data_IF_077935124232
#
_entry.id   IF_077935124232
#
_cell.length_a   1.000
_cell.length_b   1.000
_cell.length_c   1.000
_cell.angle_alpha   90.00
_cell.angle_beta   90.00
_cell.angle_gamma   90.00
#
_symmetry.space_group_name_H-M   'P 1'
#
loop_
_entity.id
_entity.type
_entity.pdbx_description
1 polymer ?
#
# COMPACT_ATOMS: atom_id res chain seq x y z
N UNK A 1 -4.73 35.55 -24.46
CA UNK A 1 -4.12 34.56 -25.21
C UNK A 1 -4.09 33.40 -24.08
N UNK A 2 -4.67 32.32 -24.66
CA UNK A 2 -4.43 30.69 -24.13
C UNK A 2 -3.14 30.33 -23.62
N UNK A 3 -3.09 30.81 -22.53
CA UNK A 3 -1.53 29.82 -21.88
C UNK A 3 -2.17 28.32 -21.96
N UNK A 4 -0.87 27.52 -23.18
CA UNK A 4 -1.36 26.35 -22.79
C UNK A 4 -0.84 25.41 -21.43
N UNK A 5 -1.08 24.66 -20.64
CA UNK A 5 -0.62 24.04 -19.53
C UNK A 5 -0.48 22.87 -19.31
N UNK A 6 0.14 22.29 -19.20
CA UNK A 6 0.70 20.96 -19.20
C UNK A 6 0.67 20.34 -17.38
N UNK A 7 0.14 19.34 -17.09
CA UNK A 7 0.17 19.05 -15.60
C UNK A 7 0.67 18.15 -15.52
N UNK A 8 1.59 17.79 -14.61
CA UNK A 8 2.76 16.87 -14.19
C UNK A 8 2.87 16.86 -12.37
N UNK A 9 3.28 15.33 -12.51
CA UNK A 9 3.93 14.67 -10.71
C UNK A 9 5.37 15.89 -11.08
N UNK A 10 5.32 16.71 -9.93
CA UNK A 10 6.82 17.51 -9.77
C UNK A 10 7.24 17.01 -8.25
N UNK A 11 8.31 15.77 -9.09
CA UNK A 11 9.44 15.25 -7.70
C UNK A 11 9.84 15.90 -6.80
N UNK A 12 10.20 17.48 -7.22
CA UNK A 12 10.94 18.31 -6.31
C UNK A 12 9.91 18.80 -5.04
N UNK A 13 8.37 18.26 -5.50
CA UNK A 13 7.10 18.29 -4.71
C UNK A 13 6.93 17.19 -3.60
N UNK A 14 7.68 15.97 -3.80
CA UNK A 14 7.31 14.79 -3.72
C UNK A 14 6.08 13.92 -4.73
N UNK A 15 5.79 14.53 -5.63
CA UNK A 15 5.03 13.62 -6.95
C UNK A 15 4.43 14.55 -7.05
N UNK A 16 3.62 15.68 -6.11
CA UNK A 16 2.08 16.30 -6.46
C UNK A 16 1.94 16.86 -8.20
N UNK A 17 0.90 16.79 -8.36
CA UNK A 17 0.96 17.31 -9.85
C UNK A 17 0.61 18.96 -10.04
N UNK A 18 1.62 19.96 -10.56
CA UNK A 18 2.02 21.13 -10.95
C UNK A 18 1.33 21.19 -12.19
N UNK A 19 0.94 22.24 -12.61
CA UNK A 19 1.06 23.01 -13.89
C UNK A 19 2.42 23.64 -14.45
N UNK A 20 2.24 23.26 -15.47
CA UNK A 20 3.36 23.60 -15.78
C UNK A 20 2.99 25.15 -17.52
N UNK A 21 3.70 25.68 -17.54
CA UNK A 21 3.64 26.61 -18.53
C UNK A 21 4.05 26.21 -19.70
N UNK A 22 3.79 25.68 -21.12
CA UNK A 22 4.08 25.38 -22.65
C UNK A 22 4.63 26.62 -22.66
N UNK A 23 6.45 27.03 -23.07
CA UNK A 23 6.70 28.12 -23.63
C UNK A 23 7.65 28.11 -25.32
N UNK A 24 7.50 28.13 -25.87
CA UNK A 24 8.26 27.93 -27.19
C UNK A 24 9.60 28.39 -27.01
N UNK A 25 10.33 28.54 -26.63
CA UNK A 25 12.05 28.20 -26.71
C UNK A 25 12.99 27.53 -26.62
N UNK A 26 13.88 27.63 -26.52
CA UNK A 26 15.42 26.88 -26.68
C UNK A 26 15.24 26.15 -25.37
N UNK A 27 15.77 24.64 -24.99
CA UNK A 27 15.42 24.17 -23.92
C UNK A 27 17.36 24.30 -23.08
N UNK A 28 17.12 24.32 -22.42
CA UNK A 28 18.72 24.15 -21.26
C UNK A 28 18.71 22.39 -20.71
N UNK A 29 20.12 22.16 -20.61
CA UNK A 29 20.08 20.71 -20.11
C UNK A 29 19.63 20.06 -19.11
N UNK A 30 19.08 19.68 -18.38
CA UNK A 30 17.95 19.20 -17.18
C UNK A 30 16.89 19.82 -17.44
N UNK A 31 16.19 20.29 -18.01
CA UNK A 31 14.71 20.75 -18.34
C UNK A 31 14.29 19.51 -19.26
N UNK A 32 12.55 19.66 -18.93
CA UNK A 32 12.02 19.06 -19.42
C UNK A 32 11.13 19.72 -20.77
N UNK A 33 11.19 18.82 -21.48
CA UNK A 33 10.17 19.13 -22.59
C UNK A 33 9.32 18.49 -23.31
N UNK A 34 8.26 19.22 -23.70
CA UNK A 34 7.13 18.38 -24.46
C UNK A 34 6.96 18.21 -25.82
N UNK A 35 7.07 16.86 -26.25
CA UNK A 35 7.68 16.68 -27.94
C UNK A 35 5.25 16.93 -28.29
N UNK A 36 5.76 18.13 -29.12
CA UNK A 36 4.20 18.61 -30.40
C UNK A 36 4.34 18.28 -31.53
N UNK A 37 5.08 17.12 -32.23
CA UNK A 37 5.07 16.62 -33.79
C UNK A 37 5.47 17.25 -34.76
N UNK A 38 6.09 18.43 -34.69
CA UNK A 38 5.91 19.64 -35.80
C UNK A 38 7.36 18.69 -36.74
N UNK A 39 7.38 17.79 -37.44
CA UNK A 39 7.07 17.69 -38.75
C UNK A 39 7.87 16.44 -38.84
N UNK A 40 6.49 15.95 -39.89
CA UNK A 40 6.75 14.61 -40.29
C UNK A 40 7.74 14.29 -41.47
N UNK A 41 9.10 14.79 -41.38
CA UNK A 41 10.36 14.83 -42.27
C UNK A 41 11.34 14.15 -41.26
N UNK A 42 11.61 12.25 -41.75
CA UNK A 42 12.61 11.63 -42.31
C UNK A 42 13.67 12.07 -41.02
N UNK A 43 12.95 10.90 -40.33
CA UNK A 43 14.56 10.15 -39.31
C UNK A 43 15.20 9.85 -40.64
N UNK A 44 16.50 10.18 -40.21
CA UNK A 44 17.73 9.54 -41.87
C UNK A 44 17.88 8.44 -41.70
N UNK A 45 17.02 7.18 -41.48
CA UNK A 45 16.47 5.93 -41.75
C UNK A 45 15.62 5.16 -42.53
N UNK A 46 14.82 6.29 -42.59
CA UNK A 46 13.15 5.64 -42.72
C UNK A 46 12.49 4.54 -41.43
N UNK A 47 13.41 5.16 -40.32
CA UNK A 47 12.65 4.56 -39.11
C UNK A 47 11.34 5.43 -38.52
N UNK A 48 10.04 5.10 -38.33
CA UNK A 48 8.77 5.74 -37.69
C UNK A 48 9.90 6.68 -36.68
N UNK A 49 8.78 7.67 -36.23
CA UNK A 49 9.28 8.64 -35.24
C UNK A 49 9.27 7.94 -34.32
N UNK A 50 9.66 7.76 -33.25
CA UNK A 50 9.77 6.57 -31.86
C UNK A 50 9.22 7.91 -30.91
N UNK A 51 8.80 8.92 -31.06
CA UNK A 51 8.12 9.65 -29.86
C UNK A 51 6.63 10.28 -30.39
N UNK A 52 5.79 9.93 -29.18
CA UNK A 52 4.54 10.22 -29.11
C UNK A 52 4.03 11.73 -29.04
N UNK A 53 3.17 12.15 -29.97
CA UNK A 53 2.72 13.50 -29.21
C UNK A 53 2.48 13.73 -27.80
N UNK A 54 2.90 14.83 -27.42
CA UNK A 54 2.55 15.00 -25.93
C UNK A 54 3.66 14.22 -24.76
N UNK A 55 4.41 13.49 -25.46
CA UNK A 55 5.14 12.92 -24.32
C UNK A 55 6.10 13.68 -24.15
N UNK A 56 6.49 13.48 -22.42
CA UNK A 56 7.68 13.93 -22.02
C UNK A 56 8.41 13.94 -21.71
N UNK A 57 9.69 14.56 -22.01
CA UNK A 57 11.42 14.17 -22.06
C UNK A 57 12.03 14.91 -20.91
N UNK A 58 13.21 14.30 -20.72
CA UNK A 58 14.42 15.42 -20.04
C UNK A 58 15.36 15.47 -20.97
N UNK A 59 16.20 16.85 -20.94
CA UNK A 59 17.35 17.14 -22.17
C UNK A 59 18.50 16.76 -21.06
N UNK A 60 19.25 15.80 -22.57
CA UNK A 60 20.87 15.34 -21.14
C UNK A 60 21.75 16.32 -22.10
N UNK A 61 21.55 16.53 -23.36
CA UNK A 61 22.45 17.72 -24.30
C UNK A 61 21.85 18.39 -24.57
N UNK A 62 22.87 18.86 -25.60
CA UNK A 62 22.64 19.58 -26.48
C UNK A 62 23.23 19.32 -28.12
N UNK A 63 22.86 18.90 -29.48
CA UNK A 63 23.30 18.81 -30.23
C UNK A 63 23.87 19.90 -31.80
N UNK A 64 24.42 19.92 -32.06
CA UNK A 64 24.76 20.95 -33.05
C UNK A 64 24.74 20.11 -34.46
N UNK A 65 23.88 20.58 -35.00
CA UNK A 65 24.01 19.15 -36.58
C UNK A 65 24.44 19.89 -37.71
N UNK A 66 25.41 20.17 -38.24
CA UNK A 66 26.54 20.43 -39.66
C UNK A 66 26.18 19.59 -40.36
N UNK A 67 25.73 19.41 -41.66
CA UNK A 67 25.67 20.82 -42.19
C UNK A 67 24.21 21.29 -42.60
N UNK A 68 23.12 21.06 -41.50
CA UNK A 68 21.93 21.52 -41.97
C UNK A 68 22.12 23.29 -40.78
N UNK A 69 21.40 23.82 -41.57
CA UNK A 69 20.99 25.59 -41.44
C UNK A 69 20.71 25.49 -39.64
N UNK A 70 21.27 26.82 -39.26
CA UNK A 70 21.24 27.38 -38.24
C UNK A 70 20.37 27.13 -36.97
N UNK A 71 19.05 26.47 -37.70
CA UNK A 71 17.88 26.18 -37.00
C UNK A 71 17.71 24.67 -36.37
N UNK A 72 18.99 23.64 -36.76
CA UNK A 72 18.83 22.61 -36.43
C UNK A 72 19.91 22.17 -35.26
N UNK A 73 19.71 23.09 -34.34
CA UNK A 73 19.90 22.89 -32.80
C UNK A 73 19.24 22.30 -32.14
N UNK A 74 19.49 20.87 -31.71
CA UNK A 74 18.40 20.28 -31.00
C UNK A 74 18.62 19.91 -29.61
N UNK A 75 17.48 19.43 -28.99
CA UNK A 75 17.51 18.82 -27.50
C UNK A 75 18.16 17.42 -27.61
N UNK A 76 18.96 16.33 -27.11
CA UNK A 76 19.33 15.02 -26.81
C UNK A 76 18.46 14.94 -25.82
N UNK A 77 18.05 13.52 -25.73
CA UNK A 77 17.38 13.07 -24.98
C UNK A 77 18.31 11.76 -23.91
N UNK A 78 17.97 11.19 -23.29
CA UNK A 78 18.61 10.24 -22.49
C UNK A 78 17.55 8.96 -23.32
N UNK A 79 18.91 8.54 -23.91
CA UNK A 79 19.07 6.94 -24.76
C UNK A 79 18.31 7.23 -26.05
N UNK A 80 17.50 8.10 -26.55
CA UNK A 80 16.76 7.80 -27.62
C UNK A 80 17.41 9.55 -28.84
N UNK A 81 16.67 9.29 -30.13
CA UNK A 81 16.72 10.50 -30.90
C UNK A 81 17.14 11.56 -30.88
N UNK A 82 17.45 12.78 -31.33
CA UNK A 82 17.54 14.25 -31.14
C UNK A 82 16.87 14.87 -31.81
N UNK A 83 16.14 15.90 -30.95
CA UNK A 83 14.61 16.08 -31.14
C UNK A 83 15.17 17.87 -31.75
N UNK A 84 14.36 18.12 -32.42
CA UNK A 84 14.89 19.70 -32.98
C UNK A 84 13.96 20.68 -32.01
N UNK A 85 14.52 21.93 -31.98
CA UNK A 85 14.14 23.07 -31.46
C UNK A 85 12.51 23.51 -31.75
N UNK A 86 12.33 22.82 -32.65
CA UNK A 86 11.10 23.24 -33.53
C UNK A 86 10.39 22.17 -33.28
N UNK A 87 10.40 20.93 -32.66
CA UNK A 87 9.60 20.05 -32.16
C UNK A 87 9.27 19.68 -31.16
N UNK A 88 9.77 20.58 -30.12
CA UNK A 88 9.29 20.19 -28.80
C UNK A 88 8.64 21.94 -27.89
N UNK A 89 8.25 21.56 -26.75
CA UNK A 89 8.23 23.21 -26.05
C UNK A 89 8.51 22.93 -24.76
N UNK A 90 9.29 23.76 -23.61
CA UNK A 90 9.83 23.65 -22.75
C UNK A 90 8.71 23.98 -21.76
N UNK A 91 8.41 23.31 -20.90
CA UNK A 91 7.54 23.09 -19.61
C UNK A 91 8.24 24.18 -18.85
N UNK A 92 8.15 25.05 -18.62
CA UNK A 92 8.31 25.69 -17.48
C UNK A 92 7.28 25.69 -15.50
N UNK A 93 7.96 25.72 -14.89
CA UNK A 93 6.82 24.95 -13.11
C UNK A 93 6.58 26.43 -13.28
N UNK A 94 5.07 26.29 -12.85
CA UNK A 94 4.48 27.11 -11.77
C UNK A 94 4.56 27.23 -10.82
N UNK A 95 3.64 28.62 -10.02
CA UNK A 95 2.99 28.53 -8.37
C UNK A 95 2.45 27.55 -8.17
N UNK A 96 1.62 26.95 -9.23
CA UNK A 96 0.26 26.34 -9.53
C UNK A 96 -0.21 24.55 -9.24
N UNK A 97 -0.40 24.16 -7.82
CA UNK A 97 -0.60 22.65 -8.00
C UNK A 97 -2.00 22.34 -7.85
N UNK A 98 -2.35 21.11 -8.08
CA UNK A 98 -3.61 20.36 -8.06
C UNK A 98 -3.31 19.44 -7.35
N UNK A 99 -4.36 19.73 -6.17
CA UNK A 99 -4.49 18.73 -5.45
C UNK A 99 -6.39 18.29 -5.31
N UNK A 100 -6.99 16.89 -5.22
CA UNK A 100 -7.96 16.50 -5.39
C UNK A 100 -8.93 17.26 -6.22
N UNK A 101 -8.46 17.58 -7.55
CA UNK A 101 -9.14 18.43 -8.52
C UNK A 101 -9.36 19.73 -8.01
N UNK A 102 -8.89 20.35 -6.91
CA UNK A 102 -8.47 21.44 -6.77
C UNK A 102 -7.04 22.60 -7.10
N UNK A 103 -7.29 23.74 -7.36
CA UNK A 103 -6.20 24.30 -8.01
C UNK A 103 -5.53 25.17 -6.44
N UNK A 104 -4.17 25.04 -6.05
CA UNK A 104 -3.62 25.61 -5.24
C UNK A 104 -2.30 26.38 -5.80
N UNK A 105 -1.97 27.55 -5.12
CA UNK A 105 -0.85 28.74 -5.49
C UNK A 105 -0.42 28.59 -4.31
N UNK A 106 1.11 28.13 -4.81
CA UNK A 106 2.34 27.77 -3.57
C UNK A 106 2.39 29.56 -3.28
N UNK A 107 2.88 29.35 -1.82
CA UNK A 107 3.00 31.13 -1.53
C UNK A 107 4.65 31.05 -0.35
N UNK A 108 5.39 31.46 -0.71
CA UNK A 108 6.48 31.22 0.76
C UNK A 108 6.47 32.64 1.66
N UNK A 109 5.36 32.08 2.60
CA UNK A 109 5.06 32.75 3.25
C UNK A 109 4.95 32.42 5.23
N UNK A 110 4.93 33.27 6.00
CA UNK A 110 4.59 32.52 6.91
C UNK A 110 3.08 32.31 6.97
N UNK A 111 3.02 30.75 7.62
CA UNK A 111 1.41 30.34 7.84
C UNK A 111 0.73 30.92 9.17
N UNK A 112 -0.74 31.10 9.03
CA UNK A 112 -1.50 31.53 10.12
C UNK A 112 -2.47 30.00 10.56
N UNK A 113 -2.93 29.74 11.64
CA UNK A 113 -3.56 28.84 12.03
C UNK A 113 -5.00 28.50 10.95
N UNK A 114 -5.59 27.47 10.16
CA UNK A 114 -6.06 26.76 9.58
C UNK A 114 -5.83 27.15 7.72
N UNK A 115 -4.82 27.53 8.25
CA UNK A 115 -3.72 27.25 6.26
C UNK A 115 -3.48 25.78 6.17
N UNK A 116 -3.24 25.57 4.77
CA UNK A 116 -3.22 24.54 3.99
C UNK A 116 -1.42 24.75 4.08
N UNK A 117 -0.88 23.79 3.96
CA UNK A 117 0.65 23.91 3.47
C UNK A 117 1.06 22.43 3.17
N UNK A 118 1.90 22.54 2.49
CA UNK A 118 2.82 21.88 2.12
C UNK A 118 4.28 21.82 2.51
N UNK A 119 4.51 20.01 2.43
CA UNK A 119 5.98 20.27 2.99
C UNK A 119 6.75 19.61 2.03
N UNK A 120 7.83 20.11 1.25
CA UNK A 120 8.84 20.17 -0.06
C UNK A 120 10.16 19.09 0.08
N UNK A 121 10.04 18.60 1.42
CA UNK A 121 10.80 17.42 2.27
C UNK A 121 10.39 16.77 3.30
N UNK A 122 11.51 15.56 2.79
CA UNK A 122 11.12 14.28 4.16
C UNK A 122 11.85 14.67 5.35
N UNK A 123 10.87 14.68 6.78
CA UNK A 123 11.27 14.92 7.77
C UNK A 123 11.27 13.58 9.01
N UNK A 124 11.89 12.28 8.02
CA UNK A 124 12.53 10.93 8.75
C UNK A 124 11.05 10.21 8.11
N UNK A 125 10.74 10.06 9.48
CA UNK A 125 9.23 8.97 10.09
C UNK A 125 8.23 9.83 10.35
N UNK A 126 8.12 11.30 10.46
CA UNK A 126 6.83 12.21 10.47
C UNK A 126 6.07 12.62 9.48
N UNK A 127 6.30 13.26 8.33
CA UNK A 127 5.94 13.35 7.42
C UNK A 127 6.89 13.43 6.13
N UNK A 128 6.54 12.72 5.20
CA UNK A 128 7.02 12.64 3.50
C UNK A 128 6.93 14.10 2.43
N UNK A 129 7.78 14.38 1.92
CA UNK A 129 7.60 15.24 0.83
C UNK A 129 6.34 15.39 0.07
N UNK A 130 5.83 16.45 -0.26
CA UNK A 130 4.65 16.35 -0.81
C UNK A 130 3.24 15.81 0.27
N UNK A 131 3.58 15.83 1.22
CA UNK A 131 2.32 15.75 2.60
C UNK A 131 1.65 16.96 2.52
N UNK A 132 0.33 17.33 2.45
CA UNK A 132 -0.26 18.57 3.14
C UNK A 132 -0.97 18.16 4.11
N UNK A 133 -0.92 19.56 4.45
CA UNK A 133 -1.28 19.51 6.41
C UNK A 133 -2.18 20.72 6.38
N UNK A 134 -2.85 20.81 7.78
CA UNK A 134 -3.52 22.06 8.15
C UNK A 134 -3.05 22.44 9.48
N UNK A 135 -2.35 23.90 9.41
CA UNK A 135 -1.68 24.58 10.46
C UNK A 135 -3.23 24.44 11.14
N UNK A 136 -2.71 24.01 12.97
CA UNK A 136 -3.67 23.80 14.35
C UNK A 136 -2.93 25.19 15.21
N UNK A 137 -1.20 25.33 15.38
CA UNK A 137 -0.75 26.02 15.78
C UNK A 137 0.66 26.99 15.27
N UNK A 138 0.44 28.45 15.46
CA UNK A 138 1.75 28.75 14.47
C UNK A 138 2.57 29.48 15.80
N UNK A 139 3.74 29.25 15.72
CA UNK A 139 4.61 29.87 16.78
C UNK A 139 5.20 31.27 16.01
N UNK A 140 6.09 31.79 17.11
CA UNK A 140 6.11 32.86 17.28
C UNK A 140 7.96 33.12 15.96
N UNK A 141 8.58 31.92 16.54
CA UNK A 141 9.96 31.87 15.58
C UNK A 141 9.45 31.24 14.24
N UNK A 142 8.10 31.40 13.38
CA UNK A 142 7.30 30.25 11.83
C UNK A 142 7.83 29.16 11.97
N UNK A 143 7.93 28.53 12.77
CA UNK A 143 7.19 26.97 12.94
C UNK A 143 5.67 26.96 12.76
N UNK A 144 5.12 25.84 12.66
CA UNK A 144 3.77 25.46 12.68
C UNK A 144 3.64 23.91 13.21
N UNK A 145 2.86 23.87 14.20
CA UNK A 145 2.14 22.27 14.20
C UNK A 145 0.98 22.19 13.37
N UNK A 146 1.13 21.50 12.61
CA UNK A 146 0.79 20.80 11.57
C UNK A 146 -0.28 19.58 11.73
N UNK A 147 -1.70 19.47 11.15
CA UNK A 147 -2.49 18.19 11.21
C UNK A 147 -2.08 17.52 9.74
N UNK A 148 -1.22 16.61 9.67
CA UNK A 148 -1.38 15.32 8.94
C UNK A 148 -2.10 14.03 8.53
N UNK A 149 -3.40 14.16 9.13
CA UNK A 149 -4.53 12.97 9.24
C UNK A 149 -4.75 12.91 7.72
N UNK A 150 -5.19 13.99 6.69
CA UNK A 150 -5.87 13.90 5.47
C UNK A 150 -4.38 13.34 4.84
N UNK A 151 -3.66 12.82 5.03
CA UNK A 151 -2.35 11.79 3.81
C UNK A 151 -2.31 10.19 4.60
N UNK A 152 -1.91 9.86 3.59
CA UNK A 152 -2.14 7.97 3.24
C UNK A 152 -0.68 7.35 4.28
N UNK A 153 0.09 8.61 5.12
CA UNK A 153 1.22 8.08 6.13
C UNK A 153 0.73 8.77 7.08
N UNK A 154 0.33 8.48 8.14
CA UNK A 154 0.17 9.67 9.66
C UNK A 154 0.70 8.86 11.04
N UNK A 155 2.27 9.42 11.22
CA UNK A 155 2.49 9.11 12.41
C UNK A 155 1.74 9.28 13.53
N UNK A 156 1.54 8.61 15.03
CA UNK A 156 1.41 8.82 16.19
C UNK A 156 0.14 10.06 16.17
N UNK A 157 -0.96 9.47 15.95
CA UNK A 157 -1.86 10.77 15.77
C UNK A 157 -2.23 11.84 14.70
N UNK A 158 -0.81 11.98 13.84
CA UNK A 158 -1.02 13.08 12.78
C UNK A 158 -0.42 14.44 12.70
N UNK A 159 -0.03 14.64 14.31
CA UNK A 159 -0.09 16.29 14.55
C UNK A 159 1.62 16.26 14.83
N UNK A 160 2.28 17.27 13.86
CA UNK A 160 4.00 17.31 14.13
C UNK A 160 4.27 18.96 13.92
N UNK A 161 5.43 19.07 14.60
CA UNK A 161 5.71 20.58 14.23
C UNK A 161 6.94 20.40 13.04
N UNK A 162 6.43 21.45 12.21
CA UNK A 162 6.83 21.55 10.86
C UNK A 162 7.67 23.45 11.21
N UNK A 163 8.74 23.26 10.94
CA UNK A 163 9.27 24.75 11.12
C UNK A 163 11.36 24.23 10.83
N UNK A 164 11.95 25.21 11.09
CA UNK A 164 13.61 25.14 10.77
C UNK A 164 13.82 24.86 9.28
N UNK A 165 14.73 24.02 8.85
CA UNK A 165 15.45 24.06 7.89
C UNK A 165 14.96 23.14 6.47
N UNK A 166 13.53 22.83 7.41
CA UNK A 166 12.70 21.72 6.44
C UNK A 166 12.04 22.75 5.49
N UNK A 167 11.59 23.57 6.35
CA UNK A 167 10.85 24.62 5.70
C UNK A 167 9.15 23.88 5.00
N UNK A 168 8.32 25.12 5.22
CA UNK A 168 7.10 25.03 4.32
C UNK A 168 6.43 25.98 3.48
N UNK A 169 6.04 25.58 2.63
CA UNK A 169 4.96 26.17 1.36
C UNK A 169 3.27 26.49 1.65
N UNK A 170 3.08 27.66 2.01
CA UNK A 170 1.91 27.81 2.06
C UNK A 170 0.85 27.62 0.41
N UNK A 171 -0.84 26.96 1.02
CA UNK A 171 -1.08 26.31 -0.32
C UNK A 171 -2.50 28.24 -0.04
N UNK A 172 -2.88 28.48 -1.21
CA UNK A 172 -4.24 29.20 -1.31
C UNK A 172 -4.70 29.02 -2.21
N UNK A 173 -6.03 28.82 -1.87
CA UNK A 173 -6.93 28.52 -2.97
C UNK A 173 -7.23 29.02 -4.38
N UNK A 174 -6.81 29.33 -5.43
CA UNK A 174 -6.91 29.66 -6.41
C UNK A 174 -8.24 29.49 -7.27
N UNK A 175 -9.20 30.75 -6.59
CA UNK A 175 -10.61 30.69 -7.21
C UNK A 175 -10.01 31.21 -8.77
N UNK A 176 -10.77 29.56 -9.23
CA UNK A 176 -10.75 29.21 -10.52
C UNK A 176 -11.60 30.92 -11.60
N UNK A 177 -10.71 31.45 -12.36
CA UNK A 177 -11.45 32.47 -13.59
C UNK A 177 -12.97 32.20 -13.71
N UNK A 178 -13.31 30.69 -14.01
CA UNK A 178 -14.31 29.56 -14.40
C UNK A 178 -15.62 30.35 -13.62
N UNK A 179 -14.79 30.79 -12.49
CA UNK A 179 -16.40 30.83 -11.32
C UNK A 179 -16.22 32.85 -10.87
N UNK A 180 -16.17 33.16 -12.63
CA UNK A 180 -16.54 34.71 -12.72
C UNK A 180 -18.01 34.73 -12.62
N UNK A 181 -18.55 34.85 -11.01
CA UNK A 181 -19.52 34.96 -11.20
C UNK A 181 -19.78 36.69 -12.23
N UNK A 182 -20.56 37.28 -12.89
CA UNK A 182 -20.59 38.53 -13.28
C UNK A 182 -19.81 39.83 -12.52
N UNK A 183 -18.99 40.59 -12.98
CA UNK A 183 -18.90 42.02 -12.49
C UNK A 183 -19.58 42.85 -11.62
N UNK A 184 -19.41 42.86 -10.41
CA UNK A 184 -20.41 43.96 -9.97
C UNK A 184 -21.24 45.25 -10.46
N UNK A 185 -22.36 45.03 -11.06
CA UNK A 185 -22.92 45.97 -11.64
C UNK A 185 -22.40 47.43 -10.84
N UNK A 186 -21.82 48.31 -10.63
CA UNK A 186 -22.07 49.66 -9.66
C UNK A 186 -21.60 50.56 -10.15
N UNK A 187 -23.07 50.81 -11.23
CA UNK A 187 -23.55 52.68 -11.40
C UNK A 187 -24.74 52.57 -12.00
N UNK A 188 -26.10 51.44 -11.36
CA UNK A 188 -27.58 51.76 -11.55
C UNK A 188 -28.11 52.32 -10.41
N UNK A 189 -29.24 52.84 -10.00
CA UNK A 189 -30.35 53.29 -8.52
C UNK A 189 -30.51 51.81 -8.11
N UNK A 190 -30.57 52.27 -6.82
CA UNK A 190 -31.46 50.84 -5.85
C UNK A 190 -32.21 49.98 -6.47
N UNK A 191 -33.57 50.64 -6.72
CA UNK A 191 -34.87 49.70 -7.05
C UNK A 191 -34.65 48.66 -7.76
N UNK A 192 -34.06 48.90 -9.20
CA UNK A 192 -34.06 48.11 -9.98
C UNK A 192 -32.79 47.11 -10.01
N UNK A 193 -31.73 46.93 -9.16
CA UNK A 193 -31.02 46.55 -8.62
C UNK A 193 -31.53 45.12 -7.68
N UNK A 194 -32.27 45.10 -6.92
CA UNK A 194 -33.00 44.72 -6.08
C UNK A 194 -33.94 43.57 -6.57
N UNK A 195 -34.71 44.41 -7.86
CA UNK A 195 -35.49 43.11 -9.21
C UNK A 195 -34.80 42.38 -9.44
N UNK A 196 -33.58 42.93 -9.85
CA UNK A 196 -32.75 41.78 -10.65
C UNK A 196 -31.82 40.56 -10.01
N UNK A 197 -31.56 41.13 -8.85
CA UNK A 197 -31.22 40.21 -7.60
C UNK A 197 -32.42 39.36 -7.25
N UNK A 198 -33.61 39.75 -7.09
CA UNK A 198 -34.89 38.79 -6.80
C UNK A 198 -34.91 37.92 -7.61
N UNK A 199 -34.77 38.43 -9.25
CA UNK A 199 -35.09 37.11 -10.35
C UNK A 199 -34.04 36.66 -10.48
N UNK A 200 -33.16 37.11 -10.53
CA UNK A 200 -31.18 35.63 -10.00
C UNK A 200 -31.41 34.50 -9.36
N UNK A 201 -31.84 35.56 -7.92
CA UNK A 201 -32.16 34.44 -6.60
C UNK A 201 -33.44 33.28 -7.04
N UNK A 202 -34.49 33.81 -7.32
CA UNK A 202 -35.56 33.26 -7.82
C UNK A 202 -34.94 32.14 -8.88
N UNK A 203 -34.20 32.64 -10.23
CA UNK A 203 -33.87 31.64 -10.58
C UNK A 203 -32.70 30.54 -10.37
N UNK A 204 -32.15 30.88 -9.30
CA UNK A 204 -31.05 30.09 -8.88
C UNK A 204 -31.96 28.86 -7.59
N UNK A 205 -32.98 29.36 -6.88
CA UNK A 205 -33.84 28.42 -6.28
C UNK A 205 -34.52 27.75 -7.28
N UNK A 206 -34.92 28.14 -8.17
CA UNK A 206 -36.15 27.26 -9.00
C UNK A 206 -34.62 26.07 -9.70
N UNK A 207 -33.55 26.56 -10.23
CA UNK A 207 -32.76 25.05 -10.25
C UNK A 207 -31.82 24.37 -9.47
N UNK A 208 -32.04 24.90 -8.68
CA UNK A 208 -31.55 24.24 -7.23
C UNK A 208 -32.73 23.03 -6.81
N UNK A 209 -33.50 23.92 -7.07
CA UNK A 209 -35.04 22.82 -6.06
C UNK A 209 -35.40 21.92 -7.70
N UNK A 210 -34.52 21.83 -8.73
CA UNK A 210 -34.83 21.36 -9.86
C UNK A 210 -33.65 20.02 -9.95
N UNK A 211 -32.49 20.51 -8.91
CA UNK A 211 -31.54 19.78 -9.21
C UNK A 211 -31.92 18.95 -7.77
N UNK A 212 -32.28 19.19 -6.85
CA UNK A 212 -32.39 18.49 -5.66
C UNK A 212 -33.87 17.45 -5.97
N UNK A 213 -34.90 17.88 -6.80
CA UNK A 213 -36.09 16.96 -7.14
C UNK A 213 -35.37 15.94 -8.46
N UNK A 214 -33.95 16.26 -8.67
CA UNK A 214 -33.25 15.32 -9.34
C UNK A 214 -32.58 14.20 -8.60
N UNK A 215 -32.09 14.46 -7.90
CA UNK A 215 -30.99 13.91 -7.01
C UNK A 215 -31.92 13.04 -6.01
N UNK A 216 -33.34 13.31 -5.78
CA UNK A 216 -34.31 12.84 -4.92
C UNK A 216 -35.17 12.02 -5.64
N UNK A 217 -34.77 12.06 -6.87
CA UNK A 217 -35.80 10.99 -8.22
C UNK A 217 -34.01 10.33 -8.17
N UNK A 218 -32.84 10.34 -8.37
CA UNK A 218 -31.78 9.31 -8.38
C UNK A 218 -31.45 8.72 -6.82
N UNK A 219 -32.24 9.34 -5.90
CA UNK A 219 -32.09 8.40 -4.24
C UNK A 219 -33.41 7.22 -4.46
N UNK A 220 -34.29 7.18 -5.50
CA UNK A 220 -35.01 5.96 -5.70
C UNK A 220 -35.37 4.97 -7.33
N UNK A 221 -33.60 5.60 -7.93
CA UNK A 221 -33.21 4.53 -8.84
C UNK A 221 -32.58 3.87 -8.18
N UNK A 222 -32.27 3.26 -6.64
CA UNK A 222 -31.88 1.99 -5.80
C UNK A 222 -32.66 0.87 -6.53
N UNK A 223 -31.98 0.17 -7.00
CA UNK A 223 -32.40 -0.86 -7.43
C UNK A 223 -32.82 -1.96 -6.84
N UNK A 224 -34.06 -2.23 -6.48
CA UNK A 224 -34.67 -3.40 -5.74
C UNK A 224 -33.97 -4.26 -5.37
N UNK A 225 -34.10 -4.66 -4.04
CA UNK A 225 -33.82 -5.52 -3.20
C UNK A 225 -33.65 -6.73 -3.75
N UNK A 226 -32.81 -7.13 -4.49
CA UNK A 226 -32.76 -8.90 -4.60
C UNK A 226 -32.33 -9.75 -3.44
N UNK A 227 -32.49 -10.52 -2.55
CA UNK A 227 -32.27 -10.75 -1.37
C UNK A 227 -30.94 -11.81 -1.95
N UNK A 228 -29.69 -11.20 -1.58
CA UNK A 228 -27.97 -11.79 -1.78
C UNK A 228 -27.52 -11.80 -0.14
N UNK A 229 -27.04 -13.19 0.17
CA UNK A 229 -26.82 -13.11 1.66
C UNK A 229 -25.92 -12.50 2.04
N UNK A 230 -25.80 -11.89 3.37
CA UNK A 230 -24.69 -11.14 4.21
C UNK A 230 -23.47 -11.18 3.93
N UNK A 231 -22.75 -9.93 3.56
CA UNK A 231 -21.38 -9.57 3.08
C UNK A 231 -20.64 -9.01 4.55
N UNK A 232 -19.85 -9.83 4.53
CA UNK A 232 -19.24 -9.58 5.76
C UNK A 232 -18.66 -8.04 5.71
N UNK A 233 -18.69 -7.69 6.89
CA UNK A 233 -17.70 -6.36 7.63
C UNK A 233 -16.32 -6.16 6.99
N UNK A 234 -15.60 -5.40 7.05
CA UNK A 234 -13.78 -5.13 6.94
C UNK A 234 -13.13 -5.55 7.41
N UNK A 235 -12.46 -6.78 7.28
CA UNK A 235 -11.90 -7.80 8.18
C UNK A 235 -10.55 -7.01 8.44
N UNK A 236 -10.82 -7.14 10.07
CA UNK A 236 -9.50 -6.21 10.57
C UNK A 236 -7.68 -7.49 10.29
N UNK A 237 -6.88 -6.58 10.50
CA UNK A 237 -5.03 -7.38 10.16
C UNK A 237 -5.00 -9.15 10.49
N UNK A 238 -5.73 -8.92 11.93
CA UNK A 238 -6.06 -10.38 12.80
C UNK A 238 -6.85 -11.23 11.76
N UNK A 239 -8.23 -10.90 11.74
CA UNK A 239 -9.30 -11.64 10.81
C UNK A 239 -8.68 -11.99 9.39
N UNK A 240 -7.65 -11.44 8.94
CA UNK A 240 -7.25 -11.91 7.71
C UNK A 240 -6.26 -12.83 7.81
N UNK A 241 -5.31 -12.65 8.72
CA UNK A 241 -4.07 -13.61 9.05
C UNK A 241 -4.69 -14.99 9.57
N UNK A 242 -6.27 -14.87 10.66
CA UNK A 242 -6.83 -16.60 11.00
C UNK A 242 -7.20 -16.65 9.51
N UNK A 243 -7.76 -15.93 8.31
CA UNK A 243 -8.71 -16.85 7.27
C UNK A 243 -6.95 -17.50 6.43
N UNK A 244 -5.74 -16.55 6.43
CA UNK A 244 -4.95 -17.31 5.57
C UNK A 244 -4.52 -18.75 6.14
N UNK A 245 -4.21 -18.67 7.79
CA UNK A 245 -4.05 -19.98 8.61
C UNK A 245 -5.49 -21.03 7.65
N UNK A 246 -5.87 -20.93 8.02
CA UNK A 246 -7.39 -21.91 7.94
C UNK A 246 -7.30 -22.17 6.64
N UNK A 247 -6.84 -21.44 6.03
CA UNK A 247 -6.85 -21.36 4.14
C UNK A 247 -5.95 -22.69 4.14
N UNK A 248 -4.88 -22.11 4.69
CA UNK A 248 -3.48 -22.99 4.57
C UNK A 248 -3.35 -24.47 4.95
N UNK A 249 -3.92 -24.30 6.75
CA UNK A 249 -4.72 -25.80 6.93
C UNK A 249 -5.81 -26.82 6.23
N UNK A 250 -6.40 -25.98 5.44
CA UNK A 250 -7.59 -26.77 4.16
C UNK A 250 -6.23 -27.55 2.96
N UNK A 251 -5.77 -25.92 2.46
CA UNK A 251 -4.74 -26.35 1.31
C UNK A 251 -3.69 -27.45 1.61
N UNK A 252 -3.34 -27.79 2.84
CA UNK A 252 -2.45 -29.14 3.12
C UNK A 252 -3.45 -30.20 3.03
N UNK A 253 -4.54 -30.39 3.88
CA UNK A 253 -5.36 -31.40 3.74
C UNK A 253 -5.96 -31.66 2.84
N UNK A 254 -6.20 -30.60 1.33
CA UNK A 254 -6.74 -30.94 -0.06
C UNK A 254 -5.31 -31.53 -0.59
N UNK A 255 -4.57 -31.24 -0.57
CA UNK A 255 -3.47 -31.50 -1.38
C UNK A 255 -2.96 -32.88 -0.94
N UNK A 256 -2.69 -33.50 0.09
CA UNK A 256 -2.65 -34.54 0.72
C UNK A 256 -4.14 -35.21 0.55
N UNK A 257 -5.18 -35.23 -0.09
CA UNK A 257 -6.26 -36.00 0.02
C UNK A 257 -6.47 -35.86 -1.75
N UNK A 258 -5.76 -35.39 -2.43
CA UNK A 258 -6.27 -35.20 -3.75
C UNK A 258 -5.80 -36.27 -4.62
N UNK A 259 -6.39 -37.12 -4.91
CA UNK A 259 -5.51 -37.99 -6.42
C UNK A 259 -4.79 -37.26 -7.65
N UNK A 260 -4.10 -37.92 -8.38
CA UNK A 260 -3.63 -37.51 -9.61
C UNK A 260 -2.94 -36.50 -9.57
N UNK A 261 -2.53 -35.40 -8.68
CA UNK A 261 -1.42 -34.25 -9.00
C UNK A 261 -0.55 -34.96 -10.33
N UNK A 262 -0.80 -34.36 -11.38
CA UNK A 262 0.33 -34.68 -12.30
C UNK A 262 1.75 -33.79 -12.18
N UNK A 263 2.57 -34.24 -11.65
CA UNK A 263 4.04 -33.76 -11.27
C UNK A 263 4.55 -34.33 -12.21
N UNK A 264 5.81 -33.06 -13.06
CA UNK A 264 6.67 -33.25 -13.98
C UNK A 264 7.43 -33.50 -13.25
N UNK A 265 8.63 -34.37 -13.26
CA UNK A 265 9.65 -34.77 -13.09
C UNK A 265 10.84 -35.47 -13.91
N UNK A 266 12.05 -35.28 -13.63
CA UNK A 266 13.13 -36.02 -14.88
C UNK A 266 12.74 -37.40 -15.54
N UNK A 267 11.93 -38.17 -15.28
CA UNK A 267 11.31 -39.67 -15.71
C UNK A 267 9.60 -39.32 -16.93
N UNK A 268 9.26 -38.41 -16.44
CA UNK A 268 7.46 -38.12 -17.25
C UNK A 268 7.00 -37.63 -16.39
N UNK A 269 5.55 -37.71 -16.50
CA UNK A 269 4.15 -37.10 -15.70
C UNK A 269 4.06 -38.32 -14.56
N UNK A 270 4.77 -38.38 -13.42
CA UNK A 270 4.36 -39.17 -12.68
C UNK A 270 2.60 -38.55 -11.69
N UNK A 271 1.81 -39.14 -10.84
CA UNK A 271 0.99 -38.85 -10.12
C UNK A 271 1.38 -38.98 -9.07
N UNK A 272 0.51 -38.26 -8.37
CA UNK A 272 0.73 -38.30 -6.42
C UNK A 272 -0.69 -38.63 -6.22
N UNK A 273 -0.01 -39.71 -5.34
CA UNK A 273 -1.48 -40.81 -5.26
C UNK A 273 -1.07 -41.05 -3.19
N UNK A 274 -2.04 -39.95 -2.70
CA UNK A 274 -2.33 -40.51 -1.71
C UNK A 274 -3.38 -41.17 -0.95
N UNK A 275 -2.96 -41.24 0.51
CA UNK A 275 -4.42 -41.88 1.43
C UNK A 275 -5.77 -41.06 0.93
N UNK A 276 -6.07 -41.80 0.15
CA UNK A 276 -8.07 -41.61 0.41
C UNK A 276 -8.80 -42.22 1.34
N UNK A 277 -9.62 -41.66 2.38
CA UNK A 277 -10.63 -42.62 2.93
C UNK A 277 -11.76 -42.29 2.33
N UNK A 278 -12.26 -43.70 2.01
CA UNK A 278 -13.33 -44.31 1.20
C UNK A 278 -13.06 -44.54 0.09
N UNK A 279 -11.38 -44.34 -0.35
CA UNK A 279 -11.33 -44.76 -1.93
C UNK A 279 -11.96 -46.77 -1.87
N UNK A 280 -12.62 -46.71 -3.12
CA UNK A 280 -12.71 -48.18 -2.75
C UNK A 280 -11.85 -48.83 -3.30
N UNK A 281 -12.17 -50.71 -3.25
CA UNK A 281 -10.95 -51.67 -2.93
C UNK A 281 -9.80 -51.56 -3.55
N UNK A 282 -9.69 -50.85 -4.69
CA UNK A 282 -8.91 -50.71 -6.15
C UNK A 282 -7.93 -49.61 -5.65
N UNK A 283 -7.73 -48.54 -4.61
CA UNK A 283 -7.38 -47.68 -4.31
C UNK A 283 -5.95 -48.07 -3.34
N UNK A 284 -5.11 -48.46 -3.87
CA UNK A 284 -3.95 -48.47 -3.05
C UNK A 284 -3.04 -47.31 -2.82
N UNK A 285 -2.59 -46.53 -1.54
CA UNK A 285 -2.16 -45.34 -1.36
C UNK A 285 -0.73 -45.75 -2.19
N UNK A 286 -0.26 -44.78 -2.83
CA UNK A 286 1.33 -44.90 -2.44
C UNK A 286 2.23 -43.76 -2.27
N UNK A 287 2.29 -42.80 -2.91
CA UNK A 287 2.48 -41.73 -1.67
C UNK A 287 2.17 -40.95 -0.20
N UNK A 288 2.91 -40.81 0.76
CA UNK A 288 2.93 -40.23 1.74
C UNK A 288 3.49 -38.90 2.11
N UNK A 289 2.70 -38.02 3.10
CA UNK A 289 3.48 -36.62 3.11
C UNK A 289 3.67 -36.53 4.66
N UNK A 290 5.37 -36.64 4.59
CA UNK A 290 6.17 -36.24 6.01
C UNK A 290 6.43 -34.61 6.20
N UNK A 291 6.09 -33.90 6.94
CA UNK A 291 6.76 -32.53 7.71
C UNK A 291 7.68 -32.59 8.66
N UNK A 292 8.37 -32.01 8.78
CA UNK A 292 9.75 -31.60 9.52
C UNK A 292 9.30 -30.23 9.41
N UNK A 293 9.23 -29.44 11.34
CA UNK A 293 9.16 -28.41 11.25
C UNK A 293 10.13 -28.61 12.33
N UNK A 294 11.00 -27.41 12.07
CA UNK A 294 12.37 -27.10 12.65
C UNK A 294 12.55 -25.48 12.77
N UNK A 295 11.89 -25.13 14.26
CA UNK A 295 11.63 -23.62 14.68
C UNK A 295 12.84 -23.08 15.08
N UNK A 296 13.43 -23.39 15.47
CA UNK A 296 14.89 -23.02 15.66
C UNK A 296 15.82 -22.04 14.46
N UNK A 297 15.57 -23.50 13.63
CA UNK A 297 15.58 -22.67 11.57
C UNK A 297 14.34 -21.93 10.95
N UNK A 298 13.79 -21.69 11.94
CA UNK A 298 12.42 -21.10 11.12
C UNK A 298 12.23 -22.04 9.72
N UNK A 299 12.10 -23.03 9.22
CA UNK A 299 12.23 -23.73 8.67
C UNK A 299 11.19 -24.95 8.39
N UNK A 300 10.37 -25.23 7.48
CA UNK A 300 9.31 -26.51 7.23
C UNK A 300 9.95 -27.09 5.78
N UNK A 301 9.87 -28.50 5.93
CA UNK A 301 10.10 -29.30 5.18
C UNK A 301 8.96 -30.36 4.70
N UNK A 302 8.61 -30.55 3.46
CA UNK A 302 7.45 -31.41 3.10
C UNK A 302 8.47 -32.67 2.12
N UNK A 303 8.22 -33.47 2.66
CA UNK A 303 9.32 -35.22 2.34
C UNK A 303 7.40 -35.74 1.85
N UNK A 304 8.06 -35.93 0.75
CA UNK A 304 7.24 -37.03 0.13
C UNK A 304 7.76 -38.49 -0.44
N UNK A 305 7.09 -39.25 0.08
CA UNK A 305 7.59 -40.55 0.28
C UNK A 305 6.93 -41.60 -0.54
N UNK A 306 7.23 -42.45 -1.51
CA UNK A 306 6.69 -43.69 -1.97
C UNK A 306 7.40 -45.00 -1.33
N UNK A 307 6.00 -46.00 -0.32
CA UNK A 307 6.05 -47.51 -0.54
C UNK A 307 7.68 -48.14 -0.74
N UNK A 308 7.48 -47.85 -2.17
CA UNK A 308 8.31 -48.83 -2.59
C UNK A 308 9.90 -47.99 -2.80
N UNK A 309 10.11 -46.94 -2.93
CA UNK A 309 11.38 -45.79 -3.38
C UNK A 309 11.94 -45.01 -2.35
N UNK A 310 11.22 -44.55 -1.10
CA UNK A 310 12.17 -43.82 -0.22
C UNK A 310 11.07 -42.14 -0.75
N UNK A 311 12.22 -41.31 -0.11
CA UNK A 311 11.49 -40.17 -0.04
C UNK A 311 12.06 -39.50 -1.63
N UNK A 312 11.03 -39.25 -2.41
CA UNK A 312 11.66 -38.49 -3.94
C UNK A 312 11.08 -37.54 -4.42
N UNK A 313 10.05 -36.87 -3.64
CA UNK A 313 10.04 -35.34 -3.54
C UNK A 313 10.17 -34.41 -2.29
N UNK A 314 10.47 -33.38 -2.44
CA UNK A 314 10.88 -32.49 -1.35
C UNK A 314 10.63 -31.17 -1.45
N UNK A 315 10.01 -30.16 -0.86
CA UNK A 315 10.18 -28.59 -0.71
C UNK A 315 10.11 -28.30 0.35
N UNK A 316 10.85 -27.37 0.47
CA UNK A 316 11.47 -26.48 1.62
C UNK A 316 10.85 -24.71 1.58
N UNK A 317 9.88 -24.18 2.61
CA UNK A 317 9.83 -23.20 3.43
C UNK A 317 10.46 -22.67 4.54
N UNK A 318 11.00 -21.51 4.29
CA UNK A 318 11.77 -20.48 5.14
C UNK A 318 10.81 -19.30 5.23
N UNK A 319 10.83 -18.84 6.57
CA UNK A 319 10.63 -17.62 7.28
C UNK A 319 11.18 -16.79 7.47
N UNK A 320 10.97 -15.41 7.03
CA UNK A 320 11.90 -14.16 6.87
C UNK A 320 12.10 -14.09 8.15
N UNK A 321 13.28 -13.60 8.32
CA UNK A 321 14.00 -13.60 9.49
C UNK A 321 12.79 -12.26 10.48
N UNK A 322 12.52 -11.46 9.90
CA UNK A 322 11.49 -10.10 10.70
C UNK A 322 10.09 -10.96 10.51
N UNK A 323 9.73 -11.77 10.06
CA UNK A 323 8.31 -12.31 10.46
C UNK A 323 8.32 -12.71 11.21
N UNK A 324 6.65 -13.49 11.35
CA UNK A 324 6.64 -14.35 12.66
C UNK A 324 5.80 -15.69 12.07
N UNK A 325 7.01 -16.75 12.89
CA UNK A 325 6.55 -18.11 11.97
C UNK A 325 5.14 -18.78 12.41
N UNK A 326 4.93 -19.71 11.42
CA UNK A 326 3.54 -20.40 11.32
C UNK A 326 3.69 -21.57 10.23
N UNK A 327 4.05 -22.68 11.66
CA UNK A 327 3.89 -23.87 10.68
C UNK A 327 3.51 -24.08 9.58
N UNK A 328 1.62 -24.05 9.59
CA UNK A 328 0.91 -24.16 8.86
C UNK A 328 1.07 -23.10 7.63
N UNK A 329 1.38 -22.45 7.89
CA UNK A 329 1.48 -21.57 6.56
C UNK A 329 2.80 -22.15 5.84
N UNK A 330 3.90 -22.58 6.77
CA UNK A 330 5.00 -22.98 5.89
C UNK A 330 4.84 -24.63 5.64
N UNK A 331 4.13 -25.38 5.69
CA UNK A 331 3.69 -26.59 5.77
C UNK A 331 2.65 -26.40 4.00
N UNK A 332 1.95 -25.43 3.92
CA UNK A 332 1.12 -26.03 2.64
C UNK A 332 2.56 -25.18 1.81
N UNK A 333 3.38 -23.97 1.96
CA UNK A 333 4.01 -23.47 1.03
C UNK A 333 5.24 -24.55 0.68
N UNK A 334 5.58 -25.63 1.61
CA UNK A 334 6.74 -26.47 1.40
C UNK A 334 5.58 -27.51 0.64
N UNK A 335 4.71 -28.33 1.00
CA UNK A 335 3.82 -28.88 -0.03
C UNK A 335 3.79 -28.74 -1.26
N UNK A 336 3.22 -27.21 -1.43
CA UNK A 336 3.28 -26.88 -2.75
C UNK A 336 4.02 -26.98 -3.52
N UNK A 337 5.32 -26.50 -3.40
CA UNK A 337 7.10 -26.23 -3.68
C UNK A 337 7.28 -28.01 -4.00
N UNK A 338 6.98 -29.14 -2.74
CA UNK A 338 7.14 -30.73 -3.20
C UNK A 338 6.30 -31.15 -4.77
N UNK A 339 5.25 -30.27 -5.21
CA UNK A 339 4.53 -31.17 -5.92
C UNK A 339 4.57 -30.00 -7.26
N UNK A 340 5.54 -29.27 -7.22
CA UNK A 340 5.59 -28.26 -8.27
C UNK A 340 4.67 -27.20 -8.59
N UNK A 341 3.54 -27.33 -7.63
CA UNK A 341 2.51 -26.19 -7.67
C UNK A 341 2.74 -24.92 -7.47
N UNK A 342 2.35 -23.92 -8.26
CA UNK A 342 2.54 -22.58 -7.38
C UNK A 342 2.03 -21.98 -6.39
N UNK A 343 2.38 -21.43 -5.46
CA UNK A 343 1.94 -21.09 -4.19
C UNK A 343 2.21 -19.65 -4.20
N UNK A 344 0.32 -19.56 -3.91
CA UNK A 344 -0.20 -18.22 -4.00
C UNK A 344 0.52 -17.20 -3.02
N UNK A 345 0.64 -15.98 -3.86
CA UNK A 345 1.09 -15.09 -3.67
C UNK A 345 0.68 -14.41 -1.87
N UNK A 346 -0.58 -14.65 -1.60
CA UNK A 346 -1.03 -14.36 0.07
C UNK A 346 -0.12 -15.33 0.68
N UNK A 347 -0.02 -16.09 0.61
CA UNK A 347 1.21 -16.84 1.46
C UNK A 347 2.25 -16.32 2.03
N UNK A 348 2.51 -15.64 0.73
CA UNK A 348 4.06 -14.96 1.04
C UNK A 348 3.94 -13.61 1.47
N UNK A 349 2.89 -12.35 1.92
CA UNK A 349 2.92 -11.38 2.79
C UNK A 349 1.72 -11.36 3.51
N UNK A 350 1.54 -12.54 4.57
CA UNK A 350 0.75 -12.47 5.48
C UNK A 350 0.96 -11.61 6.55
N UNK A 351 0.05 -10.76 6.86
CA UNK A 351 0.09 -9.96 8.25
C UNK A 351 0.67 -10.18 8.89
N UNK A 352 1.39 -9.73 10.25
CA UNK A 352 1.91 -10.26 11.84
C UNK A 352 0.98 -10.21 12.89
N UNK A 353 0.75 -10.94 13.68
CA UNK A 353 -0.69 -11.13 14.51
C UNK A 353 -0.28 -9.99 15.00
N UNK A 354 -1.44 -9.20 15.55
CA UNK A 354 -1.62 -8.53 16.31
C UNK A 354 -1.67 -8.45 17.85
N UNK A 355 -1.99 -9.55 18.16
CA UNK A 355 -2.80 -9.98 19.53
C UNK A 355 -2.11 -11.15 20.13
N UNK A 356 -1.55 -10.94 21.10
CA UNK A 356 -1.04 -12.49 21.86
C UNK A 356 -2.24 -13.36 22.25
N UNK A 357 -2.37 -14.92 21.41
CA UNK A 357 -3.42 -15.49 22.19
C UNK A 357 -2.30 -17.11 22.96
N UNK A 358 -2.94 -17.26 23.69
CA UNK A 358 -2.92 -19.09 24.49
C UNK A 358 -2.35 -19.82 23.49
N UNK A 359 -0.94 -20.05 23.90
CA UNK A 359 -0.67 -21.42 22.79
C UNK A 359 0.94 -20.68 21.91
N UNK A 360 0.59 -19.13 22.03
CA UNK A 360 1.85 -18.43 21.13
C UNK A 360 3.26 -18.40 21.77
N UNK A 361 3.92 -18.60 21.30
CA UNK A 361 5.59 -18.50 21.54
C UNK A 361 5.87 -16.75 21.31
N UNK A 362 6.24 -16.82 22.66
CA UNK A 362 6.69 -14.91 23.13
C UNK A 362 8.04 -14.84 23.46
N UNK A 363 8.39 -13.69 23.15
CA UNK A 363 9.71 -13.37 23.98
C UNK A 363 9.88 -12.00 24.31
N UNK A 364 10.25 -11.78 25.67
CA UNK A 364 10.48 -10.74 26.78
C UNK A 364 11.23 -9.69 26.19
N UNK A 365 10.78 -8.70 25.85
CA UNK A 365 11.68 -7.63 25.46
C UNK A 365 11.47 -6.26 25.78
N UNK A 366 10.79 -6.22 27.00
CA UNK A 366 10.63 -5.12 27.61
C UNK A 366 11.55 -5.00 29.05
N UNK A 367 11.84 -3.83 29.56
CA UNK A 367 12.39 -3.59 30.50
C UNK A 367 11.42 -3.99 31.88
N UNK A 368 9.99 -4.08 31.71
CA UNK A 368 8.98 -4.59 32.69
C UNK A 368 8.89 -5.52 32.49
N UNK A 369 9.19 -6.75 31.66
CA UNK A 369 9.31 -8.18 32.20
C UNK A 369 10.10 -8.80 33.12
N UNK A 370 9.72 -8.74 34.04
CA UNK A 370 10.50 -10.20 34.96
C UNK A 370 11.60 -10.51 34.27
N UNK A 371 11.84 -10.86 33.79
CA UNK A 371 13.18 -11.76 33.00
C UNK A 371 13.06 -11.27 31.15
N UNK A 372 13.94 -10.24 30.59
CA UNK A 372 13.95 -9.69 29.77
C UNK A 372 14.79 -10.60 28.72
N UNK A 373 14.81 -11.31 27.76
CA UNK A 373 15.09 -12.00 26.68
C UNK A 373 15.10 -13.17 26.97
N UNK A 374 14.02 -13.89 27.38
CA UNK A 374 13.14 -14.59 27.73
C UNK A 374 12.22 -15.45 26.98
N UNK A 375 12.24 -16.60 26.22
CA UNK A 375 11.50 -16.97 25.21
C UNK A 375 10.37 -18.09 26.44
N UNK A 376 9.27 -17.95 25.64
CA UNK A 376 8.74 -18.68 26.32
C UNK A 376 6.86 -19.33 25.50
N UNK A 377 6.00 -20.22 25.92
CA UNK A 377 4.96 -20.44 25.44
C UNK A 377 3.63 -19.93 26.78
N UNK A 378 3.16 -18.97 25.89
CA UNK A 378 2.06 -18.18 26.17
C UNK A 378 1.03 -19.27 27.20
N UNK A 379 0.54 -19.27 28.15
CA UNK A 379 -0.48 -20.09 28.89
C UNK A 379 -1.65 -19.53 29.37
N UNK A 380 -1.83 -18.32 30.11
CA UNK A 380 -2.66 -17.59 30.32
C UNK A 380 -2.95 -16.24 30.11
N UNK A 381 -3.73 -15.43 29.91
CA UNK A 381 -3.61 -14.00 29.58
C UNK A 381 -4.88 -13.12 30.89
N UNK A 382 -4.25 -12.14 31.44
CA UNK A 382 -5.03 -11.46 32.26
C UNK A 382 -5.55 -10.19 31.98
N UNK A 383 -7.02 -10.12 31.54
CA UNK A 383 -8.06 -9.18 30.84
C UNK A 383 -8.35 -8.07 31.69
N UNK A 384 -7.99 -8.19 33.04
CA UNK A 384 -7.96 -6.94 34.09
C UNK A 384 -6.92 -6.23 34.01
N UNK A 385 -5.47 -6.78 34.05
CA UNK A 385 -4.58 -5.77 33.95
C UNK A 385 -3.35 -5.61 32.59
N UNK A 386 -3.91 -6.50 32.19
CA UNK A 386 -3.23 -6.09 30.30
C UNK A 386 -1.81 -7.86 30.53
N UNK A 387 -1.75 -8.00 31.09
CA UNK A 387 -0.48 -9.01 31.52
C UNK A 387 -0.93 -10.17 30.87
N UNK A 388 0.03 -10.92 30.56
CA UNK A 388 0.20 -12.44 30.09
C UNK A 388 1.03 -13.20 30.91
N UNK A 389 0.98 -14.32 31.11
CA UNK A 389 1.67 -15.45 32.09
C UNK A 389 2.26 -16.45 30.70
N UNK A 390 3.58 -17.07 30.81
CA UNK A 390 4.24 -17.63 29.81
C UNK A 390 5.61 -18.81 31.00
N UNK A 391 5.18 -19.79 30.43
CA UNK A 391 6.05 -20.84 30.76
C UNK A 391 7.09 -20.71 29.84
N UNK A 392 8.17 -20.36 30.87
CA UNK A 392 9.77 -20.54 29.60
C UNK A 392 10.41 -21.65 30.39
N UNK A 393 11.48 -22.33 29.87
CA UNK A 393 12.27 -22.63 30.30
C UNK A 393 13.78 -22.45 30.50
N UNK A 394 14.20 -21.85 32.24
CA UNK A 394 15.35 -21.51 32.49
C UNK A 394 15.99 -22.55 32.63
N UNK A 395 17.41 -22.41 32.26
CA UNK A 395 18.55 -23.48 32.47
C UNK A 395 18.74 -24.54 33.46
N UNK A 396 17.58 -25.66 32.78
CA UNK A 396 17.74 -26.85 32.72
C UNK A 396 16.62 -27.40 34.08
N UNK A 397 16.40 -26.13 34.90
CA UNK A 397 15.67 -26.72 36.02
C UNK A 397 14.47 -25.79 36.52
N UNK A 398 13.58 -26.78 36.13
CA UNK A 398 11.69 -26.29 36.65
C UNK A 398 11.11 -25.48 35.68
N UNK A 399 10.10 -25.89 34.84
CA UNK A 399 9.20 -24.98 34.11
C UNK A 399 8.60 -23.88 34.67
N UNK A 400 9.15 -23.00 34.71
CA UNK A 400 8.95 -21.69 35.45
C UNK A 400 7.80 -20.83 34.17
N UNK A 401 6.68 -20.30 35.15
CA UNK A 401 6.11 -19.18 34.58
C UNK A 401 6.35 -17.70 34.90
N UNK A 402 6.57 -17.08 33.86
CA UNK A 402 6.38 -15.64 34.20
C UNK A 402 5.85 -14.88 33.74
N UNK A 403 5.25 -13.87 34.31
CA UNK A 403 4.08 -12.67 33.73
C UNK A 403 4.91 -11.66 33.36
N UNK A 404 4.36 -10.83 31.90
CA UNK A 404 5.13 -10.21 31.13
C UNK A 404 3.37 -9.45 30.89
N UNK A 405 3.75 -7.88 30.93
CA UNK A 405 2.39 -6.72 30.07
C UNK A 405 2.33 -7.50 28.68
N UNK A 406 1.30 -7.16 27.64
CA UNK A 406 1.50 -7.48 26.66
C UNK A 406 2.56 -6.90 25.57
N UNK A 407 2.17 -5.82 26.00
CA UNK A 407 3.52 -4.40 25.46
C UNK A 407 4.93 -4.61 25.32
N UNK A 408 5.29 -5.88 26.31
CA UNK A 408 6.48 -5.56 26.45
C UNK A 408 6.79 -7.26 26.30
N UNK A 409 6.30 -8.04 25.10
CA UNK A 409 6.42 -9.32 24.42
C UNK A 409 6.49 -9.32 23.45
N UNK A 410 6.79 -9.98 22.41
CA UNK A 410 7.08 -9.75 20.71
C UNK A 410 6.37 -11.34 20.76
N UNK A 411 5.78 -11.78 19.81
CA UNK A 411 5.33 -13.14 18.89
C UNK A 411 5.87 -13.30 17.97
N UNK A 412 7.12 -14.37 18.15
CA UNK A 412 7.84 -15.39 17.53
C UNK A 412 7.65 -16.65 17.18
N UNK A 413 6.10 -16.85 17.67
CA UNK A 413 5.96 -18.71 16.69
C UNK A 413 3.85 -18.29 17.04
N UNK A 414 3.40 -18.68 15.72
CA UNK A 414 1.94 -18.60 16.30
C UNK A 414 1.39 -19.58 15.73
N UNK A 415 1.91 -20.86 15.68
CA UNK A 415 1.38 -22.00 15.12
C UNK A 415 0.26 -22.46 16.13
N UNK A 416 0.41 -22.44 17.32
CA UNK A 416 -0.79 -22.99 18.36
C UNK A 416 -0.67 -24.39 18.47
N UNK A 417 0.17 -25.32 18.02
CA UNK A 417 -0.03 -26.78 17.70
C UNK A 417 0.36 -27.91 19.42
N UNK A 418 0.89 -26.62 20.46
CA UNK A 418 1.04 -27.37 21.56
C UNK A 418 0.10 -27.16 22.73
N UNK A 419 -0.67 -26.72 22.35
CA UNK A 419 -1.86 -26.07 23.85
C UNK A 419 -3.10 -27.37 24.06
N UNK A 420 -3.24 -28.06 22.66
CA UNK A 420 -3.90 -29.41 22.61
C UNK A 420 -3.97 -30.32 23.80
N UNK A 421 -2.60 -30.14 24.32
CA UNK A 421 -2.49 -31.24 25.74
C UNK A 421 -2.30 -31.15 26.64
N UNK A 422 -2.51 -29.87 27.14
CA UNK A 422 -2.77 -29.19 28.53
C UNK A 422 -4.33 -29.47 29.13
N UNK A 423 -5.76 -29.39 27.83
CA UNK A 423 -6.51 -29.42 28.41
C UNK A 423 -6.83 -31.26 28.86
N UNK A 424 -6.48 -32.15 28.87
CA UNK A 424 -7.24 -33.14 28.49
C UNK A 424 -6.62 -34.30 29.88
N UNK A 425 -5.82 -33.48 30.81
CA UNK A 425 -4.95 -33.98 31.99
C UNK A 425 -5.58 -33.94 33.32
N UNK A 426 -6.94 -32.60 33.61
CA UNK A 426 -7.61 -32.79 34.49
C UNK A 426 -8.98 -33.19 34.72
N UNK A 427 -8.52 -34.42 34.45
CA UNK A 427 -9.71 -35.67 34.52
C UNK A 427 -9.15 -37.19 35.03
N UNK A 428 -8.39 -37.27 36.07
CA UNK A 428 -8.14 -38.59 36.63
C UNK A 428 -7.53 -38.53 37.87
N UNK A 429 -8.83 -38.27 38.82
CA UNK A 429 -8.47 -38.08 40.38
C UNK A 429 -9.29 -38.41 41.56
N UNK A 430 -10.76 -38.21 41.38
CA UNK A 430 -11.00 -38.74 42.90
C UNK A 430 -12.37 -39.80 42.53
N UNK A 431 -11.64 -40.48 43.54
CA UNK A 431 -13.23 -41.81 44.16
C UNK A 431 -13.91 -42.03 43.80
N UNK A 432 -14.27 -43.69 43.76
CA UNK A 432 -14.87 -44.66 44.30
C UNK A 432 -14.07 -46.00 44.27
#
# INVERSE_FOLDING_TARGET
>A
MNEQITVLADESLGGLLREYREVKRKAAVGERIKFNGFDRGFNMDGVENPYEVGEVLLVSGRYDHRPFPEDAIGACVTGRPNIRDSEYVVLEPTEIIRIDGARFRIVDRKAAVGDRVLVPRDCGRFYKAGNVARVRYAYDDGAVSADFSGNSYVYNGGVWHVGGDIGYRVLEPVKSEEDVAPMPLSTRPAPEQAAENIASLQAQISALESRVAALEKEQYNTPKLTVIPPQKSPKTPQQIRDELVERAKADVKALSETPLVPIENSCGRIGFWPYVEGGGESYMPIDFVEFHVNREKRTVVALIRSDESGVWLRGRSICAPNDVFNAHIGRAIALRRALGLEVPAEYLSVPAPMEVRVGDIVKATGSGAYLPGTTGVCVSLDAEDGGLLYAHRHDGRRDGNTWAFEEDVSIIDDTREGAELSASSSAKGVAA
#
